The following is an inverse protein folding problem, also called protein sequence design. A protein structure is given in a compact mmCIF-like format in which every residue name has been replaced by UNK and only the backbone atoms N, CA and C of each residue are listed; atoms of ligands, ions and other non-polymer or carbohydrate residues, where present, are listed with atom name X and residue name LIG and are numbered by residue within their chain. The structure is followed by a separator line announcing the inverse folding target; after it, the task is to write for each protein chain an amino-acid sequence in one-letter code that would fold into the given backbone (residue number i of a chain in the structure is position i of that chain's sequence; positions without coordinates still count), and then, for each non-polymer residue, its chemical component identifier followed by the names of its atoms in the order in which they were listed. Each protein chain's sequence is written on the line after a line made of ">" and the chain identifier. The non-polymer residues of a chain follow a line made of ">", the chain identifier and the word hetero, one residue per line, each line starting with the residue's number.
data_IF_217505927973
#
_entry.id   IF_217505927973
#
_cell.length_a   1.000
_cell.length_b   1.000
_cell.length_c   1.000
_cell.angle_alpha   90.00
_cell.angle_beta   90.00
_cell.angle_gamma   90.00
#
_symmetry.space_group_name_H-M   'P 1'
#
loop_
_entity.id
_entity.type
_entity.pdbx_description
1 polymer ?
#
# COMPACT_ATOMS: atom_id res chain seq x y z
N UNK A 1 -21.90 -11.24 0.70
CA UNK A 1 -20.31 -10.15 0.15
C UNK A 1 -20.25 -11.01 -1.16
N UNK A 2 -21.44 -10.38 -2.12
CA UNK A 2 -21.54 -10.96 -3.68
C UNK A 2 -21.07 -9.64 -4.65
N UNK A 3 -20.02 -9.15 -4.16
CA UNK A 3 -19.69 -7.65 -5.19
C UNK A 3 -18.45 -8.11 -6.09
N UNK A 4 -17.95 -9.00 -5.83
CA UNK A 4 -16.77 -9.82 -6.80
C UNK A 4 -16.89 -11.10 -6.91
N UNK A 5 -16.74 -11.76 -8.37
CA UNK A 5 -16.60 -12.94 -8.32
C UNK A 5 -15.07 -13.19 -8.85
N UNK A 6 -14.03 -14.23 -8.53
CA UNK A 6 -12.59 -14.42 -8.94
C UNK A 6 -13.14 -15.59 -10.17
N UNK A 7 -12.10 -15.11 -10.78
CA UNK A 7 -11.92 -16.41 -12.27
C UNK A 7 -11.00 -17.94 -10.76
N UNK A 8 -11.76 -18.83 -11.89
CA UNK A 8 -11.10 -20.33 -11.26
C UNK A 8 -9.33 -20.18 -11.60
N UNK A 9 -8.41 -20.68 -10.41
CA UNK A 9 -7.59 -20.67 -10.58
C UNK A 9 -7.35 -21.76 -10.06
N UNK A 10 -5.88 -22.78 -9.74
CA UNK A 10 -5.59 -23.63 -9.26
C UNK A 10 -6.54 -24.35 -7.59
N UNK A 11 -6.51 -23.32 -7.06
CA UNK A 11 -6.87 -23.76 -5.67
C UNK A 11 -7.74 -22.27 -5.26
N UNK A 12 -8.61 -22.72 -5.22
CA UNK A 12 -9.68 -21.64 -4.66
C UNK A 12 -10.78 -22.18 -3.28
N UNK A 13 -11.07 -21.45 -2.17
CA UNK A 13 -11.67 -21.51 -0.89
C UNK A 13 -12.89 -21.10 -1.19
N UNK A 14 -13.60 -21.48 0.18
CA UNK A 14 -15.04 -20.80 0.18
C UNK A 14 -16.07 -21.27 -0.91
N UNK A 15 -16.36 -22.50 -1.18
CA UNK A 15 -17.34 -23.06 -2.54
C UNK A 15 -16.51 -22.16 -3.54
N UNK A 16 -15.24 -22.34 -4.11
CA UNK A 16 -15.15 -21.80 -5.02
C UNK A 16 -14.75 -20.51 -5.37
N UNK A 17 -14.86 -19.16 -4.30
CA UNK A 17 -14.53 -18.10 -4.37
C UNK A 17 -13.91 -17.49 -4.20
N UNK A 18 -12.78 -17.81 -3.61
CA UNK A 18 -12.00 -16.89 -3.46
C UNK A 18 -10.49 -17.45 -3.10
N UNK A 19 -9.47 -17.38 -4.48
CA UNK A 19 -8.21 -18.15 -4.82
C UNK A 19 -7.25 -17.75 -3.15
N UNK A 20 -6.83 -18.83 -3.69
CA UNK A 20 -5.53 -18.85 -2.49
C UNK A 20 -4.06 -17.67 -2.37
N UNK A 21 -4.01 -18.17 -3.57
CA UNK A 21 -3.18 -16.34 -3.90
C UNK A 21 -3.23 -15.36 -3.66
N UNK A 22 -4.79 -14.88 -3.32
CA UNK A 22 -5.11 -13.66 -2.77
C UNK A 22 -5.36 -13.47 -1.32
N UNK A 23 -5.55 -14.83 -0.95
CA UNK A 23 -5.86 -14.90 0.70
C UNK A 23 -5.26 -15.26 1.48
N UNK A 24 -3.61 -15.74 0.72
CA UNK A 24 -2.08 -15.89 1.64
C UNK A 24 -0.89 -15.19 1.09
N UNK A 25 -1.31 -14.57 0.12
CA UNK A 25 -0.55 -14.10 -0.90
C UNK A 25 -0.50 -12.64 -1.03
N UNK A 26 -0.85 -12.08 -1.88
CA UNK A 26 -0.51 -10.91 -2.54
C UNK A 26 -0.85 -9.91 -1.74
N UNK A 27 -2.27 -9.86 -1.16
CA UNK A 27 -2.40 -8.57 -0.36
C UNK A 27 -1.68 -8.69 1.07
N UNK A 28 -1.32 -9.76 1.43
CA UNK A 28 -0.68 -9.77 3.04
C UNK A 28 0.75 -9.10 2.54
N UNK A 29 1.01 -9.41 1.16
CA UNK A 29 2.60 -8.80 0.46
C UNK A 29 2.13 -7.41 0.64
N UNK A 30 1.71 -6.76 -0.20
CA UNK A 30 1.40 -5.37 -0.51
C UNK A 30 1.37 -4.22 1.05
N UNK A 31 0.09 -4.85 1.47
CA UNK A 31 -0.10 -3.95 2.94
C UNK A 31 1.46 -4.18 3.64
N UNK A 32 1.85 -5.38 4.04
CA UNK A 32 3.15 -5.40 4.65
C UNK A 32 4.12 -4.78 4.01
N UNK A 33 4.35 -4.69 2.74
CA UNK A 33 5.39 -4.18 2.16
C UNK A 33 5.24 -2.33 2.15
N UNK A 34 4.02 -2.14 1.99
CA UNK A 34 3.68 -0.26 2.45
C UNK A 34 4.13 0.22 3.99
N UNK A 35 3.56 -0.90 4.93
CA UNK A 35 3.72 -0.53 6.30
C UNK A 35 5.04 -0.45 6.50
N UNK A 36 6.37 -0.97 6.02
CA UNK A 36 7.12 -1.09 6.36
C UNK A 36 8.01 0.27 5.73
N UNK A 37 8.06 0.30 4.17
CA UNK A 37 8.09 1.56 3.62
C UNK A 37 7.52 2.53 4.33
N UNK A 38 6.72 2.80 5.14
CA UNK A 38 6.08 4.30 5.52
C UNK A 38 6.75 4.49 6.98
N UNK A 39 7.12 2.80 8.03
CA UNK A 39 7.61 2.90 8.96
C UNK A 39 9.04 3.13 9.05
N UNK A 40 10.08 3.16 7.66
CA UNK A 40 10.95 3.82 7.33
C UNK A 40 10.89 5.66 6.93
N UNK A 41 9.68 6.33 6.87
CA UNK A 41 9.68 7.44 7.13
C UNK A 41 10.21 8.12 8.19
N UNK A 42 10.01 7.45 9.52
CA UNK A 42 9.82 7.97 10.63
C UNK A 42 9.27 8.91 10.82
N UNK A 43 7.31 9.20 10.72
CA UNK A 43 6.52 10.14 10.63
C UNK A 43 5.59 9.96 12.23
N UNK A 44 5.43 10.83 12.91
CA UNK A 44 4.55 10.69 13.55
C UNK A 44 3.29 9.73 13.78
N UNK A 45 2.44 8.85 14.79
CA UNK A 45 2.31 7.68 14.48
C UNK A 45 0.95 7.70 13.41
N UNK A 46 -0.08 9.33 13.59
CA UNK A 46 -1.20 9.39 13.01
C UNK A 46 -0.57 9.89 11.22
N UNK A 47 0.47 10.50 11.29
CA UNK A 47 1.17 10.66 9.64
C UNK A 47 1.39 8.98 9.11
N UNK A 48 2.26 8.51 9.63
CA UNK A 48 2.11 7.08 9.48
C UNK A 48 1.01 6.41 9.20
N UNK A 49 0.00 6.28 9.69
CA UNK A 49 -1.40 5.58 9.23
C UNK A 49 -1.93 6.33 8.16
N UNK A 50 -1.81 7.27 7.80
CA UNK A 50 -2.46 8.29 6.34
C UNK A 50 -1.37 7.69 5.47
N UNK A 51 -0.42 8.03 5.73
CA UNK A 51 1.02 7.60 4.65
C UNK A 51 1.08 5.76 4.15
N UNK A 52 0.59 4.87 5.43
CA UNK A 52 0.11 3.64 5.23
C UNK A 52 -1.24 3.62 4.23
N UNK A 53 -2.35 3.66 4.52
CA UNK A 53 -3.23 4.27 3.13
C UNK A 53 -3.43 4.57 1.78
N UNK A 54 -2.23 5.70 1.59
CA UNK A 54 -1.79 6.03 0.28
C UNK A 54 -1.13 4.99 -0.36
N UNK A 55 0.03 3.72 0.82
CA UNK A 55 1.01 3.23 -0.09
C UNK A 55 0.36 2.18 -0.45
N UNK A 56 -0.25 1.89 0.26
CA UNK A 56 -1.24 0.53 -0.02
C UNK A 56 -2.01 0.63 -1.47
N UNK A 57 -2.94 2.05 -1.46
CA UNK A 57 -3.83 2.14 -2.87
C UNK A 57 -2.42 2.08 -3.84
N UNK A 58 -1.28 2.84 -3.49
CA UNK A 58 -0.30 2.92 -5.40
C UNK A 58 0.43 1.97 -5.21
N UNK A 59 0.66 0.43 -4.35
CA UNK A 59 1.03 -0.47 -4.68
C UNK A 59 -0.30 -1.42 -5.36
N UNK A 60 -1.24 -1.66 -4.80
CA UNK A 60 -2.57 -2.33 -5.13
C UNK A 60 -3.01 -2.04 -6.50
N UNK A 61 -3.18 -0.78 -6.58
CA UNK A 61 -3.62 -0.11 -8.28
C UNK A 61 -3.58 -0.90 -9.68
N UNK A 62 -1.86 -1.23 -10.00
CA UNK A 62 -1.88 -1.83 -10.88
C UNK A 62 -2.16 -3.27 -10.66
N UNK A 63 -2.23 -3.61 -9.66
CA UNK A 63 -3.07 -5.40 -9.66
C UNK A 63 -4.41 -4.71 -9.83
N UNK A 64 -5.24 -4.16 -9.60
CA UNK A 64 -6.71 -3.31 -9.36
C UNK A 64 -6.96 -3.99 -10.96
N UNK A 65 -6.23 -2.46 -11.60
CA UNK A 65 -6.70 -2.44 -12.93
C UNK A 65 -6.06 -3.44 -13.84
N UNK A 66 -5.15 -3.87 -13.66
CA UNK A 66 -4.81 -5.28 -14.85
C UNK A 66 -5.31 -6.47 -14.12
N UNK A 67 -5.74 -6.62 -12.98
CA UNK A 67 -6.66 -7.96 -12.60
C UNK A 67 -8.20 -7.81 -13.27
N UNK A 68 -8.77 -6.57 -12.95
CA UNK A 68 -10.33 -6.42 -13.74
C UNK A 68 -9.93 -6.53 -15.45
N UNK A 69 -9.53 -6.13 -16.06
CA UNK A 69 -9.10 -6.06 -17.54
C UNK A 69 -8.60 -7.71 -17.92
N UNK A 70 -8.18 -8.22 -17.22
CA UNK A 70 -7.90 -9.78 -17.24
C UNK A 70 -9.01 -10.39 -16.68
N UNK A 71 -9.85 -9.99 -16.78
CA UNK A 71 -10.31 -11.25 -15.83
C UNK A 71 -10.06 -11.99 -14.84
N UNK A 72 -9.00 -11.28 -14.19
CA UNK A 72 -8.93 -12.59 -12.42
C UNK A 72 -9.94 -12.27 -11.90
N UNK A 73 -10.77 -11.19 -11.84
CA UNK A 73 -12.28 -10.88 -11.16
C UNK A 73 -13.06 -9.82 -12.19
N UNK A 74 -14.02 -10.26 -11.62
CA UNK A 74 -15.55 -9.08 -12.24
C UNK A 74 -15.99 -8.56 -10.93
N UNK A 75 -16.76 -7.41 -10.95
CA UNK A 75 -17.13 -6.31 -10.24
C UNK A 75 -18.67 -6.56 -10.40
N UNK A 76 -19.52 -6.95 -9.50
CA UNK A 76 -21.03 -6.96 -9.27
C UNK A 76 -21.54 -5.82 -10.85
N UNK A 77 -22.53 -5.75 -11.28
CA UNK A 77 -22.84 -5.23 -12.01
C UNK A 77 -24.30 -4.35 -11.52
N UNK A 78 -24.82 -3.37 -11.56
CA UNK A 78 -25.90 -2.87 -10.58
C UNK A 78 -25.79 -2.28 -9.60
N UNK A 79 -24.37 -2.52 -9.01
CA UNK A 79 -24.74 -2.28 -7.71
C UNK A 79 -24.64 -0.87 -7.50
N UNK A 80 -25.48 -0.06 -6.71
CA UNK A 80 -25.45 1.51 -7.07
C UNK A 80 -23.34 2.15 -6.27
N UNK A 81 -23.42 1.45 -5.03
CA UNK A 81 -21.90 2.06 -4.74
C UNK A 81 -21.25 1.39 -5.41
N UNK A 82 -20.94 0.87 -6.66
CA UNK A 82 -19.83 0.35 -7.33
C UNK A 82 -19.78 1.33 -8.62
N UNK A 83 -21.18 2.34 -9.28
CA UNK A 83 -21.20 2.56 -9.89
C UNK A 83 -20.08 3.27 -10.66
N UNK A 84 -19.55 4.14 -9.77
CA UNK A 84 -18.06 5.10 -10.07
C UNK A 84 -17.11 4.15 -10.19
N UNK A 85 -16.39 4.23 -11.47
CA UNK A 85 -15.29 3.31 -11.81
C UNK A 85 -14.23 4.02 -12.39
N UNK A 86 -12.76 3.70 -11.71
CA UNK A 86 -11.89 4.25 -12.30
C UNK A 86 -10.84 3.17 -13.68
N UNK A 87 -10.80 2.95 -14.55
CA UNK A 87 -10.43 2.08 -15.92
C UNK A 87 -10.89 0.61 -14.98
N UNK A 88 -12.64 0.72 -14.61
CA UNK A 88 -13.13 -0.40 -14.94
C UNK A 88 -13.16 -1.07 -13.41
N UNK A 89 -12.12 -0.15 -12.05
CA UNK A 89 -11.79 -0.46 -11.00
C UNK A 89 -13.00 -0.11 -9.97
N UNK A 90 -14.33 -0.30 -9.24
CA UNK A 90 -14.64 0.46 -8.15
C UNK A 90 -14.51 1.68 -7.42
N UNK A 91 -14.23 3.31 -7.28
CA UNK A 91 -13.47 3.81 -6.16
C UNK A 91 -13.89 3.96 -5.20
N UNK A 92 -15.06 2.88 -4.76
CA UNK A 92 -15.48 2.43 -3.37
C UNK A 92 -14.51 1.38 -2.87
N UNK A 93 -14.21 0.38 -4.37
CA UNK A 93 -12.64 -0.35 -3.45
C UNK A 93 -11.48 -0.05 -3.30
N UNK A 94 -10.64 0.84 -4.25
CA UNK A 94 -9.89 1.44 -3.65
C UNK A 94 -9.55 2.29 -2.33
N UNK A 95 -10.60 2.57 -2.11
CA UNK A 95 -11.08 3.59 -0.79
C UNK A 95 -11.10 2.64 0.08
N UNK A 96 -11.60 1.44 -0.09
CA UNK A 96 -11.55 0.38 1.06
C UNK A 96 -9.92 0.22 1.22
N UNK A 97 -8.62 0.43 0.31
CA UNK A 97 -7.75 -0.20 0.73
C UNK A 97 -6.91 0.77 1.49
N UNK A 98 -7.51 1.73 0.84
CA UNK A 98 -6.50 3.36 1.62
C UNK A 98 -6.93 2.88 3.69
N UNK A 99 -8.44 3.12 3.10
CA UNK A 99 -9.21 3.15 4.89
C UNK A 99 -8.64 1.80 5.37
N UNK A 100 -8.46 0.32 4.86
CA UNK A 100 -8.19 -0.25 5.70
C UNK A 100 -6.35 -0.64 6.13
N UNK A 101 -5.58 0.09 5.64
CA UNK A 101 -4.20 0.30 5.41
C UNK A 101 -4.02 1.22 6.78
N UNK A 102 -4.60 2.15 6.67
CA UNK A 102 -4.40 3.50 7.54
C UNK A 102 -5.51 3.05 9.21
N UNK A 103 -6.44 2.65 9.37
CA UNK A 103 -6.78 1.80 9.83
C UNK A 103 -6.07 0.71 10.66
N UNK A 104 -5.32 -0.22 9.96
CA UNK A 104 -4.60 -1.24 10.42
C UNK A 104 -3.38 -0.80 10.73
N UNK A 105 -2.78 0.10 10.37
CA UNK A 105 -1.62 1.05 11.10
C UNK A 105 -1.85 1.61 12.33
N UNK A 106 -2.63 2.24 12.62
CA UNK A 106 -3.55 2.86 13.52
C UNK A 106 -3.82 2.48 14.81
N UNK A 107 -4.25 1.13 14.16
CA UNK A 107 -5.12 0.03 15.62
C UNK A 107 -3.20 -0.84 15.66
N UNK A 108 -2.41 -1.02 14.67
CA UNK A 108 -1.22 -1.89 15.46
C UNK A 108 -0.35 -0.51 16.49
N UNK A 109 -0.73 -0.45 15.94
CA UNK A 109 0.26 1.53 17.11
C UNK A 109 0.10 1.22 18.20
N UNK A 110 -1.90 1.83 18.22
CA UNK A 110 -2.95 1.35 19.84
C UNK A 110 -2.53 0.29 20.64
N UNK A 111 -2.59 -0.74 19.97
CA UNK A 111 -2.27 -2.09 20.35
C UNK A 111 -0.99 -2.35 21.28
N UNK A 112 0.51 -2.02 20.24
CA UNK A 112 1.48 -1.83 20.84
C UNK A 112 2.13 -1.21 22.27
N UNK A 113 1.22 -0.01 21.30
CA UNK A 113 1.28 1.01 22.71
C UNK A 113 0.87 1.03 23.99
N UNK A 114 -0.01 -0.22 24.41
CA UNK A 114 -0.85 -0.31 25.19
C UNK A 114 -1.14 -1.54 25.66
N UNK A 115 -0.16 -2.61 24.75
CA UNK A 115 -0.03 -4.11 25.52
C UNK A 115 1.56 -4.33 25.32
N UNK A 116 2.66 -3.89 24.69
CA UNK A 116 3.83 -4.25 24.28
C UNK A 116 4.91 -2.78 24.87
N UNK A 117 5.79 -3.39 25.09
CA UNK A 117 7.11 -1.95 24.83
C UNK A 117 7.39 -1.90 23.52
N UNK A 118 7.76 -0.41 23.36
CA UNK A 118 8.41 -0.44 21.70
C UNK A 118 9.22 -1.11 21.17
N UNK A 119 9.92 -2.18 22.07
CA UNK A 119 11.50 -2.70 21.48
C UNK A 119 10.94 -4.84 21.58
N UNK A 120 11.12 -5.12 20.57
CA UNK A 120 10.50 -6.26 20.15
C UNK A 120 11.25 -7.12 20.43
N UNK A 121 11.02 -8.21 21.69
CA UNK A 121 11.05 -9.03 22.01
C UNK A 121 10.62 -11.00 22.06
N UNK A 122 11.66 -11.22 21.77
CA UNK A 122 11.56 -12.84 21.11
C UNK A 122 10.41 -13.57 22.10
N UNK A 123 10.70 -13.71 23.12
CA UNK A 123 10.12 -14.23 24.07
C UNK A 123 8.18 -13.34 24.38
N UNK A 124 8.33 -12.79 23.88
CA UNK A 124 7.01 -12.57 24.03
C UNK A 124 6.05 -12.21 22.45
N UNK A 125 6.23 -12.80 21.61
CA UNK A 125 6.34 -13.48 20.45
C UNK A 125 4.63 -13.57 20.07
N UNK A 126 4.47 -14.57 21.29
CA UNK A 126 2.58 -14.62 21.22
C UNK A 126 2.12 -12.98 21.81
N UNK A 127 2.32 -12.85 22.65
CA UNK A 127 1.80 -11.26 23.15
C UNK A 127 1.93 -10.88 21.73
N UNK A 128 2.77 -10.12 20.88
CA UNK A 128 3.30 -9.68 19.70
C UNK A 128 1.88 -9.78 18.45
N UNK A 129 1.54 -11.48 18.45
CA UNK A 129 0.86 -12.39 18.13
C UNK A 129 -0.80 -11.82 18.17
N UNK A 130 -0.69 -11.87 18.93
CA UNK A 130 -2.36 -11.69 19.68
C UNK A 130 -2.48 -10.07 19.87
N UNK A 131 -1.90 -8.99 19.30
CA UNK A 131 -1.74 -7.54 19.47
C UNK A 131 -1.72 -7.40 18.07
N UNK A 132 -1.26 -8.13 16.97
CA UNK A 132 -1.60 -7.89 15.49
C UNK A 132 -2.68 -8.63 14.99
N UNK A 133 -3.47 -9.70 15.67
CA UNK A 133 -4.87 -10.47 15.15
C UNK A 133 -5.73 -9.27 15.90
N UNK A 134 -5.43 -9.03 17.02
CA UNK A 134 -6.47 -7.79 17.94
C UNK A 134 -6.47 -6.63 17.34
N UNK A 135 -5.38 -5.98 16.66
CA UNK A 135 -4.94 -4.96 15.86
C UNK A 135 -6.03 -5.13 14.29
N UNK A 136 -5.52 -6.04 13.46
CA UNK A 136 -6.60 -6.45 12.27
C UNK A 136 -7.70 -6.91 12.56
N UNK A 137 -8.70 -7.09 13.41
CA UNK A 137 -9.66 -7.24 13.82
C UNK A 137 -10.31 -5.74 14.16
N UNK A 138 -9.87 -5.41 14.96
CA UNK A 138 -10.29 -3.86 15.43
C UNK A 138 -9.98 -2.77 14.31
N UNK A 139 -9.17 -3.22 13.39
CA UNK A 139 -8.76 -2.21 12.05
C UNK A 139 -10.12 -2.43 10.88
N UNK A 140 -10.51 -3.78 11.05
CA UNK A 140 -11.99 -3.56 10.11
C UNK A 140 -13.06 -3.06 10.53
N UNK A 141 -13.40 -3.20 12.17
CA UNK A 141 -14.35 -2.53 12.54
C UNK A 141 -13.77 -0.77 11.98
N UNK A 142 -12.84 0.09 12.65
CA UNK A 142 -12.76 1.60 12.21
C UNK A 142 -12.51 1.43 11.03
N UNK A 143 -12.10 0.52 10.24
CA UNK A 143 -12.18 0.66 8.75
C UNK A 143 -13.78 0.68 8.00
N UNK A 144 -14.95 -0.20 8.69
CA UNK A 144 -16.26 -0.04 8.49
C UNK A 144 -16.84 1.39 8.90
N UNK A 145 -16.39 1.65 9.84
CA UNK A 145 -16.73 3.48 10.18
C UNK A 145 -16.37 4.44 9.64
N UNK A 146 -15.07 4.37 9.16
CA UNK A 146 -14.29 5.29 8.20
C UNK A 146 -15.01 5.55 6.74
N UNK A 147 -15.44 4.43 5.91
CA UNK A 147 -16.38 4.28 5.17
C UNK A 147 -17.50 4.28 5.45
N UNK A 148 -18.16 3.78 6.10
CA UNK A 148 -19.71 4.47 6.29
C UNK A 148 -19.50 6.68 6.63
N UNK A 149 -18.71 7.07 7.07
CA UNK A 149 -18.85 8.24 7.28
C UNK A 149 -18.64 9.10 5.75
N UNK A 150 -17.36 8.29 5.22
CA UNK A 150 -17.13 9.01 3.70
C UNK A 150 -18.13 8.66 2.62
N UNK A 151 -18.96 7.32 2.86
CA UNK A 151 -19.12 7.24 2.03
C UNK A 151 -20.62 6.81 2.01
N UNK A 152 -21.66 6.68 2.73
CA UNK A 152 -22.27 6.45 3.27
C UNK A 152 -23.03 7.90 3.69
N UNK A 153 -22.86 8.49 4.74
CA UNK A 153 -23.34 9.62 5.63
C UNK A 153 -22.75 11.17 4.19
N UNK A 154 -21.79 11.10 3.44
CA UNK A 154 -21.60 12.37 2.09
C UNK A 154 -22.76 11.72 0.97
N UNK A 155 -22.77 10.44 0.91
CA UNK A 155 -23.58 10.55 -0.11
C UNK A 155 -25.00 10.79 0.14
N UNK A 156 -25.82 9.99 1.24
CA UNK A 156 -27.01 10.17 2.21
C UNK A 156 -27.74 11.40 2.40
N UNK A 157 -26.42 12.46 2.76
CA UNK A 157 -26.78 13.56 3.51
C UNK A 157 -26.79 14.78 2.54
N UNK A 158 -25.64 14.33 1.56
CA UNK A 158 -25.10 15.80 1.08
C UNK A 158 -25.53 15.08 -0.38
N UNK A 159 -26.22 14.37 -0.70
CA UNK A 159 -25.79 13.53 -2.12
C UNK A 159 -24.82 13.87 -2.99
N UNK A 160 -23.19 13.41 -2.14
CA UNK A 160 -21.99 14.13 -3.10
C UNK A 160 -21.79 12.50 -3.82
N UNK A 161 -21.42 12.98 -4.80
CA UNK A 161 -20.72 11.64 -5.59
C UNK A 161 -20.04 10.97 -4.85
N UNK A 162 -19.56 9.74 -5.24
CA UNK A 162 -19.18 8.94 -4.71
C UNK A 162 -17.68 9.07 -5.39
N UNK A 163 -17.42 10.33 -6.27
CA UNK A 163 -15.92 10.17 -6.71
C UNK A 163 -15.24 11.39 -6.11
N UNK A 164 -16.45 12.41 -5.62
CA UNK A 164 -16.05 14.02 -4.63
C UNK A 164 -15.72 13.15 -2.98
N UNK A 165 -16.28 11.70 -2.72
CA UNK A 165 -16.34 11.23 -1.14
C UNK A 165 -14.78 11.06 -1.39
N UNK A 166 -14.02 10.10 -2.21
CA UNK A 166 -12.62 9.29 -2.26
C UNK A 166 -11.90 10.45 -2.71
N UNK A 167 -12.46 11.55 -3.04
CA UNK A 167 -11.18 12.74 -3.46
C UNK A 167 -10.57 13.53 -1.94
N UNK A 168 -12.36 14.04 -1.47
CA UNK A 168 -11.76 14.32 0.05
C UNK A 168 -11.14 13.86 1.15
N UNK A 169 -11.40 12.22 0.96
CA UNK A 169 -10.33 11.22 1.65
C UNK A 169 -9.33 11.27 1.32
N UNK A 170 -8.78 11.13 0.26
CA UNK A 170 -7.44 11.38 -0.16
C UNK A 170 -6.98 12.39 -0.07
N UNK A 171 -7.33 13.97 0.20
CA UNK A 171 -7.06 15.55 0.45
C UNK A 171 -6.75 15.06 1.81
N UNK A 172 -7.50 14.37 2.82
CA UNK A 172 -7.63 14.47 3.93
C UNK A 172 -6.03 13.94 4.71
N UNK A 173 -5.81 12.45 3.95
CA UNK A 173 -4.85 11.61 4.10
C UNK A 173 -3.18 12.55 3.69
N UNK A 174 -3.82 12.99 2.42
CA UNK A 174 -2.39 13.74 1.78
C UNK A 174 -2.16 14.78 2.99
N UNK A 175 -2.88 15.56 3.38
CA UNK A 175 -2.96 16.94 4.21
C UNK A 175 -2.06 16.55 5.36
N UNK A 176 -2.69 15.09 5.99
CA UNK A 176 -2.28 14.63 7.31
C UNK A 176 -1.17 14.39 7.67
N UNK A 177 -0.30 13.28 6.29
CA UNK A 177 0.69 13.12 5.94
C UNK A 177 1.69 14.37 5.93
N UNK A 178 1.39 14.87 5.39
CA UNK A 178 2.35 16.66 5.11
C UNK A 178 2.33 17.50 5.90
N UNK A 179 1.79 17.72 6.65
CA UNK A 179 1.34 17.93 8.52
C UNK A 179 2.57 17.23 8.73
N UNK A 180 2.59 15.98 9.29
CA UNK A 180 3.84 14.76 9.98
C UNK A 180 4.94 15.13 9.35
N UNK A 181 5.34 15.38 8.16
CA UNK A 181 6.62 15.78 7.34
C UNK A 181 7.19 16.77 7.95
N UNK A 182 6.00 17.89 7.91
CA UNK A 182 6.68 19.40 8.36
C UNK A 182 7.06 19.76 9.87
N UNK A 183 6.11 18.86 10.69
CA UNK A 183 6.59 18.66 12.01
C UNK A 183 7.41 17.76 11.97
N UNK A 184 7.81 16.74 11.87
CA UNK A 184 9.08 15.79 11.82
C UNK A 184 10.42 16.66 11.30
N UNK A 185 10.36 17.82 10.30
CA UNK A 185 11.35 18.45 9.34
C UNK A 185 11.60 19.55 10.76
N UNK A 186 10.92 19.98 11.63
CA UNK A 186 10.68 21.47 11.95
C UNK A 186 11.87 20.79 13.26
N UNK A 187 11.01 19.43 14.14
CA UNK A 187 12.00 19.01 14.65
C UNK A 187 13.50 18.46 14.77
N UNK A 188 13.76 17.84 13.30
CA UNK A 188 14.96 17.60 13.19
C UNK A 188 15.58 18.77 12.87
N UNK A 189 15.34 19.98 12.25
CA UNK A 189 15.95 20.96 12.20
C UNK A 189 16.17 21.70 13.55
N UNK A 190 15.22 21.98 14.54
CA UNK A 190 16.10 22.35 15.47
C UNK A 190 16.63 21.54 16.09
N UNK A 191 17.18 20.30 15.81
CA UNK A 191 17.76 18.66 16.80
C UNK A 191 19.23 19.48 16.19
N UNK A 192 19.10 19.45 15.01
CA UNK A 192 20.60 19.61 14.13
C UNK A 192 21.33 21.11 14.51
N UNK A 193 20.17 21.97 14.66
CA UNK A 193 21.02 23.14 15.17
C UNK A 193 21.89 22.95 16.61
N UNK A 194 21.07 22.26 17.79
CA UNK A 194 21.58 22.20 18.65
C UNK A 194 22.51 20.99 18.76
N UNK A 195 22.66 20.28 17.63
CA UNK A 195 23.69 18.91 17.71
C UNK A 195 24.99 19.69 16.65
N UNK A 196 24.96 20.84 16.31
CA UNK A 196 26.01 21.44 15.69
C UNK A 196 26.84 21.93 16.79
N UNK A 197 26.45 21.44 17.67
CA UNK A 197 27.62 21.74 19.25
C UNK A 197 28.34 20.62 19.64
N UNK A 198 27.66 19.20 19.25
CA UNK A 198 27.93 18.13 19.85
C UNK A 198 27.97 16.94 18.80
N UNK A 199 29.10 17.43 18.02
CA UNK A 199 29.00 16.17 16.67
C UNK A 199 29.62 14.70 17.27
N UNK A 200 28.47 14.16 16.60
CA UNK A 200 28.75 12.80 17.13
C UNK A 200 27.36 12.07 16.06
N UNK A 201 28.38 11.63 15.06
CA UNK A 201 28.05 11.00 13.87
C UNK A 201 27.12 9.24 14.02
N UNK A 202 26.14 9.15 14.21
CA UNK A 202 25.77 7.52 14.49
C UNK A 202 26.14 7.14 13.12
N UNK A 203 26.31 5.95 13.43
CA UNK A 203 26.68 5.08 11.87
C UNK A 203 25.40 4.35 11.68
N UNK A 204 24.64 5.17 10.67
CA UNK A 204 23.57 4.21 10.15
C UNK A 204 24.09 2.37 10.13
N UNK A 205 23.55 1.40 10.87
CA UNK A 205 23.87 0.25 10.84
C UNK A 205 23.39 -0.64 9.11
N UNK A 206 24.39 -1.12 8.70
CA UNK A 206 24.80 -1.74 7.54
C UNK A 206 23.79 -2.47 7.04
N UNK A 207 22.72 -2.89 8.15
CA UNK A 207 21.54 -3.95 8.29
C UNK A 207 20.33 -3.00 7.93
N UNK A 208 20.70 -2.14 7.89
CA UNK A 208 19.50 -1.14 7.53
C UNK A 208 19.32 -1.06 5.94
N UNK A 209 20.96 -0.95 5.31
CA UNK A 209 20.69 -0.69 3.65
C UNK A 209 20.88 -2.27 2.81
N UNK A 210 20.61 -3.16 3.89
CA UNK A 210 20.43 -4.52 3.27
C UNK A 210 18.62 -4.96 2.99
N UNK A 211 18.22 -4.49 3.94
CA UNK A 211 16.28 -4.64 4.15
C UNK A 211 16.00 -3.69 3.56
N UNK A 212 16.87 -2.32 2.77
CA UNK A 212 16.06 -1.15 1.81
C UNK A 212 15.64 -2.26 0.46
N UNK A 213 17.13 -2.47 0.60
CA UNK A 213 17.26 -3.61 -1.04
C UNK A 213 16.21 -4.36 -0.92
N UNK A 214 16.00 -5.39 -0.35
CA UNK A 214 15.05 -6.04 -0.76
C UNK A 214 13.34 -5.84 -0.63
N UNK A 215 13.42 -4.73 0.48
CA UNK A 215 11.52 -4.29 -0.26
C UNK A 215 12.23 -3.80 -1.42
N UNK A 216 12.34 -2.88 -1.78
CA UNK A 216 12.49 -2.03 -3.17
C UNK A 216 12.84 -3.05 -3.82
N UNK A 217 13.89 -4.38 -3.80
CA UNK A 217 13.23 -5.42 -5.38
C UNK A 217 12.09 -6.02 -4.98
N UNK A 218 11.38 -6.23 -4.12
CA UNK A 218 9.75 -6.61 -4.19
C UNK A 218 8.89 -5.98 -4.64
N UNK A 219 9.01 -4.09 -4.11
CA UNK A 219 8.27 -3.65 -5.01
C UNK A 219 8.56 -3.44 -6.48
N UNK A 220 10.04 -3.77 -6.77
CA UNK A 220 10.33 -3.36 -8.40
C UNK A 220 9.97 -4.37 -9.41
N UNK A 221 9.77 -5.68 -8.74
CA UNK A 221 9.42 -6.92 -9.31
C UNK A 221 7.81 -6.52 -9.51
N UNK A 222 6.93 -6.32 -8.78
CA UNK A 222 5.61 -5.74 -8.52
C UNK A 222 5.17 -5.44 -9.07
N UNK A 223 6.27 -3.96 -9.42
CA UNK A 223 5.74 -3.02 -10.56
C UNK A 223 5.79 -3.36 -11.86
N UNK A 224 6.93 -4.09 -12.02
CA UNK A 224 7.68 -4.64 -13.34
C UNK A 224 6.95 -5.77 -14.41
N UNK A 225 6.40 -6.53 -13.39
CA UNK A 225 5.78 -7.76 -13.86
C UNK A 225 4.31 -7.00 -14.43
N UNK A 226 3.33 -5.81 -13.65
CA UNK A 226 2.57 -5.24 -13.99
C UNK A 226 2.75 -4.25 -15.22
N UNK A 227 3.99 -3.79 -15.42
CA UNK A 227 4.17 -2.72 -16.58
C UNK A 227 4.06 -4.04 -17.69
N UNK A 228 5.31 -5.49 -17.69
CA UNK A 228 5.15 -6.29 -18.48
C UNK A 228 3.52 -6.75 -18.98
N UNK A 229 2.84 -7.33 -18.30
CA UNK A 229 1.94 -7.45 -18.51
C UNK A 229 0.76 -6.70 -18.99
N UNK A 230 1.02 -4.74 -19.09
CA UNK A 230 0.23 -3.68 -19.48
C UNK A 230 0.93 -4.14 -21.12
N UNK A 231 1.73 -4.16 -21.28
CA UNK A 231 3.01 -4.32 -22.77
C UNK A 231 2.25 -5.22 -23.58
N UNK A 232 2.48 -6.72 -22.67
CA UNK A 232 2.56 -8.37 -23.36
C UNK A 232 1.28 -9.21 -23.47
N UNK A 233 0.23 -8.32 -22.15
CA UNK A 233 -1.21 -9.36 -22.23
C UNK A 233 -2.00 -9.05 -23.47
N UNK A 234 -2.76 -10.06 -24.05
CA UNK A 234 -3.99 -9.54 -24.75
C UNK A 234 -4.98 -9.98 -24.34
N UNK A 235 -5.79 -9.15 -23.96
CA UNK A 235 -6.88 -9.34 -23.25
C UNK A 235 -8.04 -10.30 -23.96
N UNK A 236 -8.22 -9.67 -25.20
CA UNK A 236 -8.93 -10.68 -25.97
C UNK A 236 -8.93 -11.99 -26.51
N UNK A 237 -7.60 -12.35 -25.82
CA UNK A 237 -7.34 -13.80 -25.98
C UNK A 237 -7.52 -14.83 -24.44
N UNK A 238 -7.77 -13.91 -23.50
CA UNK A 238 -8.60 -14.55 -21.89
C UNK A 238 -9.67 -14.73 -22.05
N UNK A 239 -10.06 -15.77 -21.74
CA UNK A 239 -11.36 -16.44 -21.14
C UNK A 239 -11.15 -16.87 -19.61
N UNK A 240 -12.48 -16.42 -19.06
CA UNK A 240 -12.64 -16.79 -17.44
C UNK A 240 -13.68 -17.61 -17.32
N UNK A 241 -13.44 -18.84 -16.91
CA UNK A 241 -14.86 -19.55 -16.73
C UNK A 241 -14.81 -19.90 -15.37
N UNK A 242 -16.02 -19.75 -14.76
CA UNK A 242 -16.42 -19.83 -13.65
C UNK A 242 -17.76 -19.69 -13.06
N UNK A 243 -17.67 -19.39 -11.77
CA UNK A 243 -19.24 -18.62 -10.93
C UNK A 243 -18.76 -17.23 -11.06
N UNK A 244 -19.80 -16.46 -12.07
CA UNK A 244 -20.03 -15.56 -12.09
C UNK A 244 -21.26 -14.98 -11.39
N UNK A 245 -21.55 -13.53 -11.90
CA UNK A 245 -22.81 -13.20 -11.85
C UNK A 245 -24.16 -14.27 -12.40
N UNK A 246 -25.05 -14.61 -11.49
CA UNK A 246 -26.06 -15.58 -12.04
C UNK A 246 -27.06 -14.67 -13.08
N UNK A 247 -26.71 -15.18 -14.77
CA UNK A 247 -28.00 -14.40 -15.50
C UNK A 247 -29.64 -14.83 -15.55
N UNK A 248 -30.35 -14.11 -15.80
CA UNK A 248 -31.87 -14.46 -15.59
C UNK A 248 -32.57 -13.24 -15.90
N UNK A 249 -33.62 -12.92 -15.77
CA UNK A 249 -34.61 -11.59 -16.30
C UNK A 249 -33.99 -10.74 -15.15
N UNK A 250 -34.23 -9.73 -16.04
CA UNK A 250 -33.70 -8.44 -15.75
C UNK A 250 -34.66 -7.16 -14.39
N UNK A 251 -36.19 -7.76 -14.47
CA UNK A 251 -36.80 -6.52 -13.99
C UNK A 251 -36.31 -7.34 -12.65
N UNK A 252 -35.79 -7.99 -11.61
CA UNK A 252 -35.83 -8.76 -10.44
C UNK A 252 -34.52 -8.36 -9.68
N UNK A 253 -35.53 -6.76 -9.14
CA UNK A 253 -34.22 -6.47 -7.98
C UNK A 253 -34.09 -7.23 -6.65
N UNK A 254 -33.38 -7.27 -6.26
CA UNK A 254 -32.79 -7.62 -4.73
C UNK A 254 -31.98 -6.24 -3.29
N UNK A 255 -32.92 -6.53 -2.13
CA UNK A 255 -32.68 -5.50 -1.52
C UNK A 255 -31.21 -5.68 -0.65
N UNK A 256 -30.89 -5.23 -0.38
CA UNK A 256 -29.35 -4.89 0.13
C UNK A 256 -29.49 -4.36 1.85
N UNK A 257 -28.88 -4.51 2.91
CA UNK A 257 -29.08 -3.81 4.00
C UNK A 257 -27.84 -3.77 3.90
N UNK A 258 -27.79 -1.79 4.40
CA UNK A 258 -26.65 -0.81 4.63
C UNK A 258 -26.60 -1.18 6.14
N UNK A 259 -25.88 -1.06 7.28
CA UNK A 259 -25.42 -1.35 8.11
C UNK A 259 -25.97 -0.34 9.15
N UNK A 260 -26.48 0.45 8.47
CA UNK A 260 -27.77 1.42 9.13
C UNK A 260 -29.31 0.99 8.96
N UNK A 261 -29.64 -0.01 8.47
CA UNK A 261 -31.05 -0.62 8.23
C UNK A 261 -31.13 0.10 6.69
N UNK A 262 -30.50 0.81 5.94
CA UNK A 262 -31.37 1.40 5.14
C UNK A 262 -31.27 0.24 3.89
N UNK A 263 -32.63 0.38 3.55
CA UNK A 263 -32.74 -0.74 1.97
C UNK A 263 -32.41 -0.07 1.15
N UNK A 264 -31.05 -0.70 0.10
CA UNK A 264 -30.99 -0.35 -1.20
C UNK A 264 -31.61 -1.55 -2.08
N UNK A 265 -31.31 -1.04 -3.35
CA UNK A 265 -32.08 -1.86 -4.01
C UNK A 265 -31.40 -2.28 -5.46
N UNK A 266 -30.48 -3.48 -5.55
CA UNK A 266 -29.75 -3.50 -6.91
C UNK A 266 -30.75 -4.94 -7.39
N UNK A 267 -29.65 -4.95 -8.88
CA UNK A 267 -30.15 -5.60 -9.68
C UNK A 267 -29.95 -7.47 -9.01
N UNK A 268 -30.21 -8.56 -8.99
CA UNK A 268 -30.36 -10.00 -8.46
C UNK A 268 -29.21 -10.07 -9.72
N UNK A 269 -30.19 -10.28 -11.13
CA UNK A 269 -29.12 -11.29 -11.87
C UNK A 269 -28.32 -9.79 -13.01
N UNK A 270 -27.62 -10.54 -13.58
CA UNK A 270 -26.54 -9.96 -14.56
C UNK A 270 -27.56 -10.00 -15.94
N UNK A 271 -27.87 -8.95 -16.41
CA UNK A 271 -28.19 -7.75 -17.75
C UNK A 271 -26.63 -7.96 -19.27
N UNK A 272 -27.51 -8.37 -19.93
CA UNK A 272 -26.22 -8.77 -20.73
C UNK A 272 -26.74 -7.46 -21.81
N UNK A 273 -27.55 -7.19 -22.06
CA UNK A 273 -28.07 -5.60 -22.81
C UNK A 273 -26.93 -4.06 -22.62
N UNK A 274 -27.50 -3.86 -21.05
CA UNK A 274 -27.02 -3.20 -20.48
C UNK A 274 -25.17 -2.84 -20.33
N UNK A 275 -24.84 -4.25 -19.91
CA UNK A 275 -23.15 -4.54 -20.29
C UNK A 275 -22.45 -3.89 -21.26
N UNK A 276 -22.92 -3.86 -22.81
CA UNK A 276 -22.61 -3.61 -23.94
C UNK A 276 -22.16 -1.89 -23.59
N UNK A 277 -22.48 -1.29 -22.84
CA UNK A 277 -22.05 0.31 -22.06
C UNK A 277 -21.09 0.24 -21.70
N UNK A 278 -19.83 -1.14 -20.86
CA UNK A 278 -18.68 -1.12 -20.04
C UNK A 278 -17.96 -1.61 -20.72
N UNK A 279 -17.89 -2.33 -21.91
CA UNK A 279 -16.79 -2.85 -22.90
C UNK A 279 -16.17 -3.93 -22.43
N UNK A 280 -16.16 -4.30 -21.38
CA UNK A 280 -14.95 -4.97 -20.20
C UNK A 280 -14.47 -6.57 -20.35
N UNK A 281 -15.90 -7.35 -20.88
CA UNK A 281 -15.88 -8.65 -21.78
C UNK A 281 -17.01 -8.66 -22.60
N UNK A 282 -17.46 -9.63 -23.24
CA UNK A 282 -18.25 -10.53 -23.85
C UNK A 282 -18.40 -12.30 -24.36
N UNK A 283 -19.20 -12.50 -25.34
CA UNK A 283 -19.64 -13.89 -25.22
C UNK A 283 -18.96 -14.28 -26.27
N UNK A 284 -18.07 -13.58 -27.29
CA UNK A 284 -17.37 -14.11 -28.19
C UNK A 284 -16.88 -15.10 -28.28
N UNK A 285 -16.65 -15.67 -27.40
CA UNK A 285 -15.29 -16.74 -27.43
C UNK A 285 -15.93 -18.08 -27.15
N UNK A 286 -17.72 -18.06 -27.03
CA UNK A 286 -19.17 -19.03 -26.58
C UNK A 286 -19.31 -19.17 -28.24
N UNK A 287 -19.31 -20.79 -28.59
CA UNK A 287 -19.50 -21.22 -30.12
C UNK A 287 -20.82 -21.17 -29.59
N UNK A 288 -21.09 -19.92 -31.39
CA UNK A 288 -22.96 -19.80 -31.71
C UNK A 288 -23.29 -18.60 -30.74
N UNK A 289 -22.65 -17.85 -29.67
CA UNK A 289 -22.65 -16.85 -29.04
C UNK A 289 -24.15 -17.42 -28.06
N UNK A 290 -24.07 -18.42 -28.17
CA UNK A 290 -25.37 -18.90 -27.25
C UNK A 290 -25.32 -18.94 -25.91
N UNK A 291 -25.31 -18.42 -25.08
CA UNK A 291 -25.14 -18.56 -23.70
C UNK A 291 -26.36 -20.23 -23.17
N UNK A 292 -25.19 -21.28 -22.68
CA UNK A 292 -26.40 -22.24 -22.25
C UNK A 292 -27.49 -21.80 -21.36
N UNK A 293 -29.22 -22.01 -22.00
CA UNK A 293 -30.11 -22.09 -21.22
C UNK A 293 -30.08 -23.15 -19.92
N UNK A 294 -29.81 -22.49 -18.78
CA UNK A 294 -29.80 -23.48 -17.35
C UNK A 294 -31.57 -24.02 -17.80
N UNK A 295 -31.05 -25.11 -16.64
CA UNK A 295 -33.06 -25.87 -16.82
C UNK A 295 -33.90 -25.56 -15.85
N UNK A 296 -33.10 -24.53 -14.54
CA UNK A 296 -33.53 -23.44 -14.01
C UNK A 296 -34.14 -22.30 -14.35
N UNK A 297 -33.68 -21.70 -15.54
CA UNK A 297 -33.45 -20.09 -15.92
C UNK A 297 -32.46 -19.76 -15.18
N UNK A 298 -31.58 -19.55 -14.43
CA UNK A 298 -31.02 -18.84 -13.86
C UNK A 298 -29.60 -19.90 -13.81
N UNK A 299 -28.34 -18.98 -14.38
CA UNK A 299 -26.89 -19.81 -14.93
C UNK A 299 -25.94 -19.06 -13.75
N UNK A 300 -25.33 -19.57 -13.48
CA UNK A 300 -24.38 -19.19 -12.05
C UNK A 300 -23.09 -19.83 -13.09
N UNK A 301 -22.81 -20.57 -13.80
CA UNK A 301 -21.65 -21.08 -14.21
C UNK A 301 -21.33 -20.72 -15.55
N UNK A 302 -20.42 -19.74 -16.32
CA UNK A 302 -20.48 -19.66 -17.66
C UNK A 302 -19.32 -19.10 -17.75
N UNK A 303 -18.86 -19.20 -19.44
CA UNK A 303 -16.89 -18.53 -19.31
C UNK A 303 -17.74 -16.87 -20.16
N UNK A 304 -16.83 -16.22 -19.90
CA UNK A 304 -17.26 -14.40 -20.13
C UNK A 304 -15.55 -14.59 -21.01
N UNK A 305 -15.50 -13.36 -22.10
CA UNK A 305 -14.28 -13.23 -22.79
C UNK A 305 -13.84 -11.57 -22.44
N UNK A 306 -12.65 -11.74 -22.44
CA UNK A 306 -12.03 -10.30 -23.04
C UNK A 306 -12.54 -9.44 -23.91
N UNK A 307 -12.25 -8.31 -23.70
CA UNK A 307 -12.60 -7.67 -24.92
C UNK A 307 -10.66 -6.52 -24.94
N UNK A 308 -10.50 -6.23 -26.13
CA UNK A 308 -9.21 -5.33 -26.01
C UNK A 308 -9.08 -4.13 -25.65
N UNK A 309 -8.00 -3.51 -25.36
CA UNK A 309 -8.35 -1.85 -24.64
C UNK A 309 -8.52 -0.82 -25.52
N UNK A 310 -9.41 -0.03 -24.89
CA UNK A 310 -10.04 1.06 -25.98
C UNK A 310 -8.64 1.78 -26.40
N UNK A 311 -8.01 2.44 -25.70
CA UNK A 311 -7.00 2.60 -25.67
C UNK A 311 -5.32 1.83 -25.12
N UNK A 312 -4.73 1.09 -25.55
CA UNK A 312 -4.22 0.55 -25.10
C UNK A 312 -2.79 1.59 -24.32
N UNK A 313 -2.36 2.62 -24.93
CA UNK A 313 -1.33 2.97 -24.30
C UNK A 313 -1.69 4.15 -23.07
N UNK A 314 -3.02 4.61 -22.90
CA UNK A 314 -3.31 4.83 -21.66
C UNK A 314 -2.89 4.36 -20.63
N UNK A 315 -3.41 2.72 -20.72
CA UNK A 315 -2.84 1.92 -20.40
C UNK A 315 -1.46 1.41 -19.39
N UNK A 316 -0.51 1.74 -20.62
CA UNK A 316 0.99 1.27 -20.52
C UNK A 316 1.41 2.78 -19.91
N UNK A 317 0.88 4.08 -20.15
CA UNK A 317 1.43 5.26 -19.74
C UNK A 317 1.45 5.56 -18.06
N UNK A 318 0.02 5.33 -17.83
CA UNK A 318 -0.71 5.15 -16.37
C UNK A 318 -0.06 4.26 -15.68
N UNK A 319 0.57 2.72 -15.81
CA UNK A 319 0.93 1.49 -14.89
C UNK A 319 2.20 2.03 -14.59
N UNK A 320 2.78 2.71 -15.54
CA UNK A 320 4.50 3.22 -15.67
C UNK A 320 5.10 4.37 -15.16
N UNK A 321 3.91 5.25 -15.38
CA UNK A 321 3.88 6.35 -14.46
C UNK A 321 4.21 6.08 -13.02
N UNK A 322 3.79 5.21 -12.27
CA UNK A 322 3.77 4.67 -10.94
C UNK A 322 5.15 4.08 -10.63
N UNK A 323 5.46 3.63 -11.49
CA UNK A 323 7.13 2.86 -11.93
C UNK A 323 8.30 4.29 -11.20
N UNK A 324 7.54 5.89 -12.42
CA UNK A 324 8.77 6.16 -12.06
C UNK A 324 8.74 6.77 -10.55
N UNK A 325 7.18 7.34 -10.13
CA UNK A 325 7.28 7.97 -8.97
C UNK A 325 8.13 7.15 -7.89
N UNK A 326 8.25 6.05 -7.29
CA UNK A 326 8.86 5.30 -6.16
C UNK A 326 10.42 5.62 -6.26
N UNK A 327 10.66 5.66 -7.80
CA UNK A 327 12.57 5.55 -7.60
C UNK A 327 12.60 7.30 -7.85
N UNK A 328 12.25 8.55 -7.57
CA UNK A 328 12.80 9.39 -7.46
C UNK A 328 12.63 9.89 -6.14
N UNK A 329 11.90 9.07 -4.95
CA UNK A 329 11.91 9.11 -3.88
C UNK A 329 12.88 8.70 -3.22
N UNK A 330 13.34 7.93 -3.83
CA UNK A 330 14.70 6.75 -3.60
C UNK A 330 16.20 7.59 -4.15
N UNK A 331 15.91 7.52 -5.18
CA UNK A 331 17.33 8.93 -5.53
C UNK A 331 17.15 10.62 -4.83
N UNK A 332 15.92 10.75 -4.31
CA UNK A 332 16.16 12.04 -3.38
C UNK A 332 16.92 12.05 -1.98
N UNK A 333 17.13 10.71 -1.63
CA UNK A 333 17.92 10.56 -0.09
C UNK A 333 19.25 9.98 -0.56
N UNK A 334 19.44 9.31 -2.06
CA UNK A 334 21.30 9.79 -2.48
C UNK A 334 21.54 11.06 -2.88
N UNK A 335 20.82 12.02 -3.37
CA UNK A 335 21.18 13.55 -3.47
C UNK A 335 21.16 14.04 -1.81
N UNK A 336 20.53 14.10 -1.20
CA UNK A 336 20.98 14.46 0.22
C UNK A 336 21.96 14.07 0.70
N UNK A 337 22.34 12.85 0.78
CA UNK A 337 23.76 12.78 1.29
C UNK A 337 24.94 12.94 0.27
N UNK A 338 25.02 12.75 -0.35
CA UNK A 338 26.18 13.45 -1.79
C UNK A 338 25.92 15.08 -1.38
N UNK A 339 25.10 15.55 -1.33
CA UNK A 339 25.36 17.21 -1.19
C UNK A 339 25.47 17.49 0.09
N UNK A 340 25.50 17.16 1.37
CA UNK A 340 26.24 16.69 2.78
C UNK A 340 27.57 16.44 2.51
N UNK A 341 28.27 15.46 1.78
CA UNK A 341 29.71 14.98 1.55
C UNK A 341 30.08 15.80 0.97
N UNK A 342 29.56 16.64 -0.21
CA UNK A 342 30.36 17.59 -0.76
C UNK A 342 30.71 18.78 -0.05
N UNK A 343 29.49 19.12 0.51
CA UNK A 343 29.67 20.26 1.63
C UNK A 343 31.03 20.18 2.79
N UNK A 344 31.08 19.42 3.73
CA UNK A 344 31.64 18.47 4.35
C UNK A 344 33.14 19.06 3.76
N UNK A 345 33.24 18.01 2.23
CA UNK A 345 34.70 18.48 1.94
C UNK A 345 35.28 19.56 1.40
N UNK A 346 34.65 20.51 1.13
CA UNK A 346 35.23 22.03 0.80
C UNK A 346 34.77 22.78 1.89
N UNK A 347 34.19 22.56 3.15
CA UNK A 347 34.65 23.52 4.44
C UNK A 347 35.48 22.39 5.23
N UNK A 348 36.53 21.66 5.06
CA UNK A 348 37.36 21.05 5.41
C UNK A 348 38.79 21.33 4.58
N UNK A 349 38.78 21.76 3.52
CA UNK A 349 39.74 22.37 2.29
C UNK A 349 39.91 23.85 3.14
N UNK A 350 38.73 24.31 3.23
CA UNK A 350 38.90 26.07 3.69
C UNK A 350 39.40 26.06 5.02
N UNK A 351 39.32 24.99 6.04
CA UNK A 351 39.67 25.39 7.20
C UNK A 351 40.89 24.70 7.03
N UNK A 352 41.33 23.73 6.92
CA UNK A 352 43.09 23.70 6.14
C UNK A 352 43.72 25.03 5.69
N UNK A 353 43.12 25.25 4.63
CA UNK A 353 43.65 26.83 4.26
C UNK A 353 44.09 27.87 5.00
N UNK A 354 43.23 27.89 5.85
CA UNK A 354 43.06 28.92 7.18
C UNK A 354 43.49 28.63 8.35
N UNK A 355 44.41 27.12 8.52
CA UNK A 355 45.12 26.64 9.40
C UNK A 355 46.63 26.82 9.16
N UNK A 356 47.24 26.53 7.75
CA UNK A 356 48.36 26.29 7.47
C UNK A 356 48.91 28.02 7.51
N UNK A 357 48.22 29.13 7.26
CA UNK A 357 48.67 30.45 7.56
C UNK A 357 48.64 31.03 9.03
N UNK A 358 48.88 30.42 9.72
CA UNK A 358 49.28 30.38 10.94
C UNK A 358 49.93 29.51 11.64
N UNK A 359 51.54 29.63 11.12
CA UNK A 359 52.32 29.22 12.03
C UNK A 359 53.50 30.17 11.51
N UNK A 360 53.87 31.02 12.89
CA UNK A 360 54.55 32.09 13.01
C UNK A 360 55.74 31.03 13.91
N UNK A 361 57.23 31.21 13.76
CA UNK A 361 57.74 30.81 14.10
C UNK A 361 58.73 31.47 15.33
N UNK A 362 58.49 30.57 16.76
CA UNK A 362 59.08 30.47 17.52
C UNK A 362 58.59 29.59 19.10
N UNK A 363 59.76 28.72 19.70
CA UNK A 363 59.91 28.21 20.73
C UNK A 363 59.42 27.02 21.03
N UNK A 364 60.72 25.97 20.90
CA UNK A 364 60.97 25.04 22.14
C UNK A 364 60.18 23.81 22.24
N UNK A 365 60.81 22.71 21.81
CA UNK A 365 60.72 21.11 22.45
C UNK A 365 60.35 21.17 23.31
N UNK A 366 59.14 20.27 24.33
CA UNK A 366 58.63 19.68 25.79
C UNK A 366 59.25 18.55 24.87
N UNK A 367 60.01 17.54 26.08
CA UNK A 367 59.88 15.57 26.07
C UNK A 367 58.57 15.80 26.98
N UNK A 368 58.36 14.35 26.25
CA UNK A 368 57.18 13.60 26.62
C UNK A 368 57.31 12.41 27.61
N UNK A 369 57.14 12.08 28.82
CA UNK A 369 57.51 10.87 29.70
C UNK A 369 57.19 9.61 29.48
N UNK A 370 57.70 8.51 29.10
CA UNK A 370 57.49 6.91 28.68
C UNK A 370 56.44 6.35 29.48
N UNK A 371 55.22 5.66 29.91
CA UNK A 371 54.40 5.65 30.73
C UNK A 371 55.24 3.89 31.72
N UNK A 372 55.08 4.04 32.57
CA UNK A 372 55.62 3.11 33.74
C UNK A 372 54.35 2.03 33.77
N UNK A 373 54.49 0.78 34.55
CA UNK A 373 53.70 -0.45 34.20
C UNK A 373 52.93 -0.59 35.13
N UNK A 374 51.80 -1.30 35.11
CA UNK A 374 50.89 -1.60 36.74
C UNK A 374 51.25 -2.81 36.66
N UNK A 375 51.21 -3.43 38.02
CA UNK A 375 51.19 -4.71 38.68
C UNK A 375 49.63 -5.04 38.94
N UNK A 376 49.47 -6.65 38.37
CA UNK A 376 48.62 -7.17 39.00
C UNK A 376 47.12 -6.74 40.18
N UNK A 377 46.48 -7.89 40.13
CA UNK A 377 45.32 -8.45 41.43
C UNK A 377 44.71 -9.64 40.81
N UNK A 378 44.98 -10.22 41.70
CA UNK A 378 44.97 -11.74 41.81
C UNK A 378 43.27 -12.56 42.05
N UNK A 379 43.17 -13.63 41.51
CA UNK A 379 42.06 -14.64 41.91
C UNK A 379 41.18 -14.21 42.70
N UNK A 380 39.80 -14.86 43.50
CA UNK A 380 39.30 -16.10 43.67
C UNK A 380 38.14 -15.43 44.82
N UNK A 381 37.07 -16.58 45.03
CA UNK A 381 36.53 -17.83 44.16
C UNK A 381 34.67 -17.32 44.41
N UNK A 382 34.27 -19.31 43.34
CA UNK A 382 33.25 -19.35 43.70
C UNK A 382 32.56 -19.89 45.04
N UNK A 383 31.46 -19.22 45.75
CA UNK A 383 30.23 -20.22 46.35
C UNK A 383 29.20 -20.27 45.65
#
# INVERSE_FOLDING_TARGET
>A
MDCVWYSQTMLTFIGMRTPLYLLCGVYHTLFYTSYIIVKKLRLNWWGEAAANGLFVILLSLPLQVMGTKLLWWQWRSGDPRLMNTFYSVPLAVLAWYAILGTSFSASLYLFRKGFLREQYDWRRFIAEFFCAVGAALFALCISALQHMIFFHLLQYFFQISSSLSIVLLFIIYAVTVLKALLGTKAEYDLYSRVEKDQLMELPLNERHTNALGEISGVVSIHLLLHMLLAVFSFPEKVVSEGIHQAIGPCDKMEQIFSPFGLVLYRKKYFCIEEQHQQNLFDFHCIPDRQLPTAANGELEYYAICGTDFENRMEYITFIWYGFISPEELCSFKKKSKNGEDSNQAADEITTLRFRSNKLNPDGKRSRLPTPTRLPGYLSKPST
#
